data_IF_335033468889
#
_entry.id   IF_335033468889
#
_cell.length_a   1.000
_cell.length_b   1.000
_cell.length_c   1.000
_cell.angle_alpha   90.00
_cell.angle_beta   90.00
_cell.angle_gamma   90.00
#
_symmetry.space_group_name_H-M   'P 1'
#
loop_
_entity.id
_entity.type
_entity.pdbx_description
1 polymer ?
#
# COMPACT_ATOMS: atom_id res chain seq x y z
N UNK A 1 -10.88 16.26 -16.18
CA UNK A 1 -9.51 16.78 -14.98
C UNK A 1 -8.23 15.12 -14.71
N UNK A 2 -7.55 15.87 -15.60
CA UNK A 2 -6.60 14.66 -15.72
C UNK A 2 -6.20 14.75 -14.42
N UNK A 3 -5.58 13.32 -13.68
CA UNK A 3 -4.75 13.08 -12.55
C UNK A 3 -3.24 13.82 -12.55
N UNK A 4 -2.61 14.52 -11.75
CA UNK A 4 -1.66 14.69 -12.22
C UNK A 4 -1.08 13.30 -12.06
N UNK A 5 0.12 13.02 -13.35
CA UNK A 5 0.85 12.06 -12.85
C UNK A 5 1.79 11.98 -12.28
N UNK A 6 1.94 11.29 -11.22
CA UNK A 6 2.74 10.52 -10.05
C UNK A 6 4.09 10.74 -10.26
N UNK A 7 5.18 11.23 -9.60
CA UNK A 7 6.76 11.43 -10.10
C UNK A 7 6.83 9.94 -10.12
N UNK A 8 7.14 9.38 -11.26
CA UNK A 8 8.01 7.92 -11.66
C UNK A 8 9.42 8.16 -10.54
N UNK A 9 9.81 7.62 -9.62
CA UNK A 9 11.17 7.42 -8.72
C UNK A 9 11.99 7.97 -8.02
N UNK A 10 11.50 7.76 -6.75
CA UNK A 10 12.23 8.22 -5.77
C UNK A 10 13.46 7.18 -5.77
N UNK A 11 14.56 7.41 -5.80
CA UNK A 11 15.96 6.66 -6.31
C UNK A 11 16.43 7.23 -5.16
N UNK A 12 16.35 6.27 -3.44
CA UNK A 12 16.84 7.21 -2.62
C UNK A 12 17.90 5.42 -2.01
N UNK A 13 19.18 5.22 -2.49
CA UNK A 13 20.28 4.94 -1.20
C UNK A 13 19.91 3.02 -1.87
N UNK A 14 20.88 2.42 -2.45
CA UNK A 14 21.42 1.70 -2.65
C UNK A 14 20.94 0.33 -1.81
N UNK A 15 19.76 -0.18 -1.69
CA UNK A 15 19.20 -1.29 -1.43
C UNK A 15 18.12 -1.79 -2.55
N UNK A 16 17.62 -3.07 -2.68
CA UNK A 16 17.22 -3.75 -3.44
C UNK A 16 15.84 -3.33 -3.09
N UNK A 17 14.54 -2.09 -3.93
CA UNK A 17 13.44 -2.17 -3.34
C UNK A 17 12.57 -3.88 -4.00
N UNK A 18 11.88 -4.69 -2.79
CA UNK A 18 10.60 -5.25 -3.37
C UNK A 18 9.40 -5.59 -2.29
N UNK A 19 8.41 -5.64 -2.92
CA UNK A 19 7.27 -6.13 -2.80
C UNK A 19 7.46 -7.68 -1.85
N UNK A 20 6.82 -7.67 -0.47
CA UNK A 20 7.22 -8.63 0.41
C UNK A 20 5.66 -8.95 0.80
N UNK A 21 5.03 -10.02 0.46
CA UNK A 21 4.13 -11.02 0.85
C UNK A 21 3.96 -10.58 2.59
N UNK A 22 2.56 -9.89 2.56
CA UNK A 22 2.42 -9.41 4.58
C UNK A 22 0.77 -10.04 4.44
N UNK A 23 0.25 -9.78 5.54
CA UNK A 23 -1.08 -9.92 6.14
C UNK A 23 -0.94 -9.34 7.89
N UNK A 24 -2.65 -9.56 7.38
CA UNK A 24 -2.93 -9.26 9.25
C UNK A 24 -2.51 -7.84 10.11
N UNK A 25 -1.77 -6.96 9.28
CA UNK A 25 -1.35 -5.88 9.88
C UNK A 25 0.08 -6.39 9.98
N UNK A 26 0.66 -6.79 9.82
CA UNK A 26 2.04 -7.52 9.50
C UNK A 26 3.00 -5.88 8.61
N UNK A 27 3.96 -5.23 8.98
CA UNK A 27 4.74 -4.08 7.96
C UNK A 27 5.59 -4.61 7.83
N UNK A 28 5.98 -5.20 6.76
CA UNK A 28 7.79 -5.11 6.61
C UNK A 28 8.35 -4.14 7.26
N UNK A 29 9.91 -4.26 8.05
CA UNK A 29 10.95 -3.86 8.26
C UNK A 29 11.23 -2.58 7.06
N UNK A 30 11.89 -1.16 7.48
CA UNK A 30 11.77 -0.43 6.31
C UNK A 30 10.94 -0.09 5.66
N UNK A 31 9.40 -0.41 5.27
CA UNK A 31 8.50 -0.07 4.51
C UNK A 31 8.04 0.77 4.39
N UNK A 32 7.81 1.19 3.60
CA UNK A 32 7.72 2.91 2.99
C UNK A 32 6.54 3.48 3.60
N UNK A 33 6.60 4.75 4.38
CA UNK A 33 5.42 5.20 4.73
C UNK A 33 4.67 6.28 3.47
N UNK A 34 3.27 5.56 3.63
CA UNK A 34 2.78 6.41 2.60
C UNK A 34 1.55 7.45 3.56
N UNK A 35 1.62 7.54 4.67
CA UNK A 35 0.17 8.86 5.22
C UNK A 35 0.64 8.35 6.80
N UNK A 36 -0.15 9.60 7.18
CA UNK A 36 -1.33 8.89 8.63
C UNK A 36 -2.39 9.06 8.63
N UNK A 37 -2.77 8.07 9.66
CA UNK A 37 -4.63 8.13 10.25
C UNK A 37 -4.77 7.96 11.45
N UNK A 38 -4.41 9.36 12.63
CA UNK A 38 -4.09 8.53 13.71
C UNK A 38 -2.82 7.75 14.12
N UNK A 39 -2.42 6.42 13.07
CA UNK A 39 -1.28 5.99 13.08
C UNK A 39 -0.51 5.93 11.94
N UNK A 40 0.78 5.80 11.75
CA UNK A 40 1.62 5.91 10.11
C UNK A 40 0.82 4.69 9.39
N UNK A 41 0.54 5.00 7.80
CA UNK A 41 0.50 4.35 6.79
C UNK A 41 1.37 4.01 6.12
N UNK A 42 1.48 2.63 5.60
CA UNK A 42 2.56 1.98 4.93
C UNK A 42 2.17 1.86 3.11
N UNK A 43 2.94 2.33 2.47
CA UNK A 43 2.26 1.71 0.81
C UNK A 43 2.29 0.33 0.64
N UNK A 44 1.02 -0.05 0.26
CA UNK A 44 0.65 -1.31 0.06
C UNK A 44 0.13 -1.94 -1.42
N UNK A 45 0.27 -2.82 -1.71
CA UNK A 45 -0.92 -3.22 -2.82
C UNK A 45 -1.18 -4.80 -2.76
N UNK A 46 -2.77 -4.78 -3.24
CA UNK A 46 -3.38 -6.11 -3.00
C UNK A 46 -4.15 -6.20 -4.00
N UNK A 47 -4.54 -7.84 -4.54
CA UNK A 47 -5.64 -8.57 -5.34
C UNK A 47 -6.51 -7.81 -5.23
N UNK A 48 -7.47 -7.52 -6.50
CA UNK A 48 -9.13 -7.05 -6.47
C UNK A 48 -9.48 -7.13 -7.85
N UNK A 49 -10.85 -8.03 -7.99
CA UNK A 49 -11.48 -8.16 -9.18
C UNK A 49 -10.35 -8.60 -9.97
N UNK A 50 -9.25 -9.55 -10.08
CA UNK A 50 -8.38 -9.92 -11.45
C UNK A 50 -6.99 -8.75 -11.22
N UNK A 51 -7.39 -7.49 -10.25
CA UNK A 51 -6.08 -6.60 -11.00
C UNK A 51 -5.27 -6.48 -9.68
N UNK A 52 -3.89 -6.01 -9.78
CA UNK A 52 -3.19 -5.71 -8.72
C UNK A 52 -3.06 -4.22 -8.53
N UNK A 53 -3.87 -3.59 -7.23
CA UNK A 53 -4.54 -2.53 -7.04
C UNK A 53 -2.86 -1.88 -6.05
N UNK A 54 -2.85 -0.79 -5.94
CA UNK A 54 -2.13 -0.01 -5.01
C UNK A 54 -3.04 0.20 -3.43
N UNK A 55 -2.26 0.65 -2.75
CA UNK A 55 -3.27 1.07 -1.75
C UNK A 55 -2.67 1.16 -0.47
N UNK A 56 -3.42 1.63 0.73
CA UNK A 56 -2.83 2.04 2.26
C UNK A 56 -2.72 0.82 2.85
N UNK A 57 -1.54 0.50 3.86
CA UNK A 57 -2.36 -0.44 5.05
C UNK A 57 -1.81 0.26 6.23
N UNK A 58 -3.19 -0.11 6.45
CA UNK A 58 -3.53 0.29 8.23
C UNK A 58 -3.24 -0.92 9.65
N UNK A 59 -2.03 -0.41 9.49
CA UNK A 59 -1.87 -1.67 10.63
C UNK A 59 -2.65 -2.23 11.94
N UNK A 60 -3.56 -1.33 12.60
CA UNK A 60 -4.33 -1.29 13.48
C UNK A 60 -5.59 -1.88 13.08
N UNK A 61 -5.89 -1.83 11.97
CA UNK A 61 -7.17 -2.47 11.42
C UNK A 61 -7.06 -3.93 10.42
N UNK A 62 -5.62 -4.00 10.57
CA UNK A 62 -4.90 -5.18 9.89
C UNK A 62 -5.13 -5.29 8.07
N UNK A 63 -5.29 -4.48 7.76
CA UNK A 63 -5.62 -4.77 6.25
C UNK A 63 -4.97 -3.47 5.34
N UNK A 64 -4.79 -3.91 4.16
CA UNK A 64 -4.32 -2.97 2.71
C UNK A 64 -6.09 -2.68 2.40
N UNK A 65 -5.94 -1.33 2.57
CA UNK A 65 -7.38 -0.70 1.83
C UNK A 65 -6.62 -0.40 0.28
N UNK A 66 -7.40 -0.91 -0.95
CA UNK A 66 -7.29 -0.40 -2.10
C UNK A 66 -8.75 0.20 -2.54
N UNK A 67 -8.63 0.97 -3.42
CA UNK A 67 -9.71 2.02 -4.40
C UNK A 67 -9.68 1.10 -5.47
N UNK A 68 -11.36 0.86 -5.47
CA UNK A 68 -11.80 0.31 -6.39
C UNK A 68 -13.30 0.65 -6.62
N UNK A 69 -13.98 0.96 -8.01
CA UNK A 69 -15.63 0.99 -8.28
C UNK A 69 -15.99 2.22 -7.37
N UNK A 70 -15.09 3.26 -6.98
CA UNK A 70 -15.62 3.86 -5.76
C UNK A 70 -15.66 4.06 -4.47
N UNK A 71 -15.18 3.01 -4.40
CA UNK A 71 -15.40 2.32 -2.60
C UNK A 71 -13.85 1.82 -2.03
N UNK A 72 -13.81 1.87 -1.31
CA UNK A 72 -12.44 1.34 -0.60
C UNK A 72 -12.93 -0.19 0.07
N UNK A 73 -11.72 -0.95 -0.62
CA UNK A 73 -12.16 -2.40 0.19
C UNK A 73 -10.80 -3.15 1.02
N UNK A 74 -10.98 -3.84 2.09
CA UNK A 74 -10.01 -3.93 2.90
C UNK A 74 -9.73 -5.38 2.65
N UNK A 75 -8.32 -5.43 2.44
CA UNK A 75 -7.92 -6.66 1.87
C UNK A 75 -6.49 -7.31 3.38
N UNK A 76 -7.12 -8.56 3.47
CA UNK A 76 -6.04 -9.35 4.81
C UNK A 76 -4.49 -9.47 4.37
N UNK A 77 -4.58 -9.86 2.91
CA UNK A 77 -3.20 -10.41 2.13
C UNK A 77 -2.70 -9.36 1.25
N UNK A 78 -2.06 -8.76 1.34
CA UNK A 78 -1.39 -7.77 0.58
C UNK A 78 0.56 -7.90 0.45
N UNK A 79 1.38 -6.78 -0.59
CA UNK A 79 2.63 -6.58 -0.12
C UNK A 79 2.77 -5.42 -0.35
#
# INVERSE_FOLDING_TARGET
>A
PSAPSAPAQLVMGGGDVCWCDAAEGVVPPNAFLGGEDGEPLYVGRAHHEGALLPGKVQPSHRVCYVAWGGGEHAKPQYQ
#
